data_IF_700399446780
#
_entry.id   IF_700399446780
#
_cell.length_a   1.000
_cell.length_b   1.000
_cell.length_c   1.000
_cell.angle_alpha   90.00
_cell.angle_beta   90.00
_cell.angle_gamma   90.00
#
_symmetry.space_group_name_H-M   'P 1'
#
loop_
_entity.id
_entity.type
_entity.pdbx_description
1 polymer ?
#
# COMPACT_ATOMS: atom_id res chain seq x y z
N UNK A 1 7.10 -13.05 9.74
CA UNK A 1 8.41 -12.95 9.88
C UNK A 1 8.61 -11.61 10.88
N UNK A 2 9.27 -11.02 11.66
CA UNK A 2 9.58 -9.70 11.96
C UNK A 2 10.02 -8.87 11.23
N UNK A 3 10.67 -8.74 10.05
CA UNK A 3 10.73 -7.23 9.33
C UNK A 3 9.32 -7.13 8.33
N UNK A 4 8.66 -7.00 8.28
CA UNK A 4 7.97 -6.52 7.55
C UNK A 4 7.13 -5.10 7.67
N UNK A 5 7.38 -4.84 9.01
CA UNK A 5 6.95 -3.54 9.78
C UNK A 5 7.36 -2.27 9.90
N UNK A 6 8.80 -1.99 8.74
CA UNK A 6 9.73 -1.20 8.85
C UNK A 6 10.19 -0.40 7.11
N UNK A 7 9.18 -1.05 6.39
CA UNK A 7 9.56 -0.82 5.14
C UNK A 7 8.51 0.81 4.73
N UNK A 8 9.62 2.22 4.08
CA UNK A 8 9.13 3.00 4.01
C UNK A 8 7.89 3.29 3.83
N UNK A 9 7.34 2.67 2.90
CA UNK A 9 5.94 2.85 1.91
C UNK A 9 5.13 1.33 2.56
N UNK A 10 5.08 0.92 3.90
CA UNK A 10 4.05 0.14 4.25
C UNK A 10 3.59 0.49 5.27
N UNK A 11 2.62 0.46 5.57
CA UNK A 11 1.81 1.29 7.21
C UNK A 11 3.00 0.38 8.57
N UNK A 12 2.27 0.75 9.13
CA UNK A 12 2.52 0.18 10.48
C UNK A 12 1.28 -0.35 10.81
N UNK A 13 0.93 -1.29 11.16
CA UNK A 13 -0.27 -1.95 11.79
C UNK A 13 -0.27 -1.85 13.08
N UNK A 14 -1.77 -1.00 12.73
CA UNK A 14 -1.87 -1.14 14.93
C UNK A 14 -2.07 -2.18 15.73
N UNK A 15 -3.34 -2.83 14.79
CA UNK A 15 -4.31 -4.07 14.94
C UNK A 15 -5.45 -4.22 13.97
N UNK A 16 -6.01 -5.65 14.29
CA UNK A 16 -6.92 -6.41 13.53
C UNK A 16 -8.27 -6.67 14.45
N UNK A 17 -9.23 -6.64 13.53
CA UNK A 17 -10.37 -6.87 14.21
C UNK A 17 -11.02 -8.61 13.40
N UNK A 18 -11.55 -9.30 14.36
CA UNK A 18 -12.45 -9.88 13.31
C UNK A 18 -14.05 -10.73 13.79
N UNK A 19 -15.10 -10.25 13.25
CA UNK A 19 -16.81 -10.63 13.79
C UNK A 19 -16.64 -12.01 13.44
N UNK A 20 -16.82 -13.21 14.44
CA UNK A 20 -17.29 -14.28 14.14
C UNK A 20 -18.71 -14.53 13.06
N UNK A 21 -19.09 -13.93 13.32
CA UNK A 21 -20.68 -14.19 12.71
C UNK A 21 -21.22 -13.47 11.71
N UNK A 22 -20.02 -12.60 11.04
CA UNK A 22 -20.46 -12.21 9.86
C UNK A 22 -19.39 -12.00 8.63
N UNK A 23 -17.88 -12.72 9.03
CA UNK A 23 -16.45 -12.36 8.62
C UNK A 23 -16.44 -11.14 8.12
N UNK A 24 -16.30 -10.50 9.09
CA UNK A 24 -15.97 -8.87 9.03
C UNK A 24 -14.71 -8.82 9.28
N UNK A 25 -13.58 -8.57 8.20
CA UNK A 25 -12.18 -8.66 8.67
C UNK A 25 -11.70 -7.17 9.02
N UNK A 26 -11.26 -6.50 9.76
CA UNK A 26 -10.95 -5.01 10.09
C UNK A 26 -9.15 -4.72 10.51
N UNK A 27 -8.87 -3.61 9.73
CA UNK A 27 -7.66 -3.35 9.79
C UNK A 27 -6.99 -2.07 9.74
N UNK A 28 -6.34 -2.12 11.47
CA UNK A 28 -6.42 -0.50 12.02
C UNK A 28 -4.60 -0.12 11.63
N UNK A 29 -4.62 0.80 10.35
CA UNK A 29 -2.69 1.40 10.38
C UNK A 29 -2.82 2.99 11.34
N UNK A 30 -1.53 3.01 11.36
CA UNK A 30 -0.99 4.08 12.33
C UNK A 30 -0.81 5.01 10.83
N UNK A 31 -1.23 6.06 10.68
CA UNK A 31 -1.69 6.63 9.02
C UNK A 31 -1.95 8.17 9.20
N UNK A 32 -1.60 8.95 8.08
CA UNK A 32 -1.71 10.46 8.58
C UNK A 32 -2.38 10.42 6.62
N UNK A 33 -2.95 10.11 6.33
CA UNK A 33 -3.57 10.31 4.63
C UNK A 33 -3.56 11.98 4.58
N UNK A 34 -2.93 12.15 3.25
CA UNK A 34 -2.78 13.44 2.97
C UNK A 34 -4.47 13.07 1.67
N UNK A 35 -4.52 12.12 0.87
CA UNK A 35 -5.21 11.86 0.48
C UNK A 35 -5.26 10.34 -0.85
N UNK A 36 -6.65 9.69 -1.24
CA UNK A 36 -6.33 8.90 -2.58
C UNK A 36 -5.76 9.28 -4.04
N UNK A 37 -4.64 8.42 -4.68
CA UNK A 37 -4.25 9.05 -5.60
C UNK A 37 -4.73 9.55 -6.20
N UNK A 38 -5.96 8.52 -7.05
CA UNK A 38 -7.09 9.00 -8.28
C UNK A 38 -8.05 11.03 -7.49
N UNK A 39 -7.84 10.64 -6.48
CA UNK A 39 -8.42 12.36 -5.98
C UNK A 39 -7.41 13.20 -6.30
N UNK A 40 -6.20 12.94 -5.74
CA UNK A 40 -5.04 13.84 -6.31
C UNK A 40 -5.34 14.10 -7.86
N UNK A 41 -4.53 13.03 -8.69
CA UNK A 41 -4.84 13.20 -9.87
C UNK A 41 -5.75 14.37 -10.56
N UNK A 42 -7.23 13.64 -10.37
CA UNK A 42 -8.46 14.44 -10.57
C UNK A 42 -8.60 15.99 -10.28
N UNK A 43 -7.27 16.74 -8.88
CA UNK A 43 -7.32 17.72 -8.77
C UNK A 43 -5.87 18.24 -9.18
N UNK A 44 -5.30 17.70 -9.89
CA UNK A 44 -4.08 18.35 -10.60
C UNK A 44 -2.86 19.02 -9.56
N UNK A 45 -3.19 18.44 -8.45
CA UNK A 45 -2.51 19.07 -6.99
C UNK A 45 -1.04 18.69 -6.92
N UNK A 46 -0.31 18.26 -8.47
CA UNK A 46 1.26 17.66 -8.48
C UNK A 46 2.06 18.58 -9.07
N UNK A 47 2.53 18.87 -8.26
CA UNK A 47 4.41 19.66 -9.32
C UNK A 47 4.88 18.38 -9.71
N UNK A 48 5.69 18.94 -10.40
CA UNK A 48 6.39 17.68 -10.81
C UNK A 48 7.71 16.50 -10.41
N UNK A 49 8.15 17.31 -8.97
CA UNK A 49 9.07 17.10 -8.29
C UNK A 49 8.07 15.69 -7.61
N UNK A 50 7.10 15.99 -7.13
CA UNK A 50 5.88 15.26 -6.02
C UNK A 50 6.08 14.01 -7.35
N UNK A 51 4.82 14.39 -8.61
CA UNK A 51 4.94 13.46 -9.41
C UNK A 51 5.67 12.31 -9.34
N UNK A 52 7.50 12.51 -9.87
CA UNK A 52 8.30 11.70 -9.87
C UNK A 52 8.54 11.03 -8.32
N UNK A 53 8.74 11.89 -7.66
CA UNK A 53 8.34 11.08 -6.18
C UNK A 53 7.41 10.11 -5.50
N UNK A 54 6.48 9.88 -6.39
CA UNK A 54 4.98 9.05 -6.61
C UNK A 54 5.48 8.13 -7.23
N UNK A 55 5.75 8.30 -8.48
CA UNK A 55 6.15 7.46 -9.36
C UNK A 55 7.48 6.17 -8.69
N UNK A 56 8.19 6.56 -8.11
CA UNK A 56 9.64 6.51 -7.70
C UNK A 56 9.19 5.42 -6.34
N UNK A 57 8.35 5.79 -5.62
CA UNK A 57 8.07 5.30 -4.61
C UNK A 57 6.95 3.77 -4.43
N UNK A 58 6.33 4.05 -6.10
CA UNK A 58 4.96 3.05 -6.55
C UNK A 58 6.17 1.39 -6.71
N UNK A 59 7.28 2.46 -8.16
CA UNK A 59 8.23 1.48 -8.62
C UNK A 59 8.98 0.71 -7.31
N UNK A 60 9.11 1.11 -6.50
CA UNK A 60 9.80 0.24 -5.03
C UNK A 60 9.09 -0.06 -4.62
N UNK A 61 7.93 -0.33 -4.44
CA UNK A 61 6.30 -0.80 -3.82
C UNK A 61 6.43 -2.45 -4.83
N UNK A 62 6.49 -1.87 -6.11
CA UNK A 62 6.18 -3.31 -7.19
C UNK A 62 7.40 -3.77 -7.06
N UNK A 63 8.57 -3.32 -7.14
CA UNK A 63 10.32 -4.11 -7.48
C UNK A 63 10.41 -5.04 -5.30
N UNK A 64 9.47 -4.48 -4.64
CA UNK A 64 9.28 -4.94 -3.35
C UNK A 64 8.98 -6.21 -3.47
N UNK A 65 7.64 -6.42 -3.88
CA UNK A 65 6.32 -7.14 -3.72
C UNK A 65 6.77 -8.46 -4.84
N UNK A 66 7.45 -8.10 -5.97
CA UNK A 66 7.59 -8.67 -6.96
C UNK A 66 8.98 -9.39 -6.66
N UNK A 67 10.02 -8.92 -5.63
CA UNK A 67 10.96 -9.99 -5.36
C UNK A 67 10.81 -11.04 -4.98
N UNK A 68 11.69 -12.14 -5.20
CA UNK A 68 10.91 -13.55 -4.93
C UNK A 68 11.84 -13.43 -3.74
N UNK A 69 10.71 -14.07 -2.70
CA UNK A 69 10.95 -14.76 -1.33
C UNK A 69 11.04 -16.43 -2.11
N UNK A 70 11.58 -16.96 -1.30
CA UNK A 70 11.89 -18.46 -2.01
C UNK A 70 10.54 -19.50 -1.46
N UNK A 71 9.27 -18.66 -1.11
CA UNK A 71 8.46 -19.39 -0.87
C UNK A 71 7.02 -19.13 -1.28
N UNK A 72 7.03 -18.36 -2.35
CA UNK A 72 5.88 -17.63 -2.63
C UNK A 72 5.88 -15.88 -3.25
N UNK A 73 6.16 -15.57 -4.58
CA UNK A 73 6.17 -14.58 -5.09
C UNK A 73 4.50 -13.69 -4.41
N UNK A 74 4.28 -12.44 -4.37
CA UNK A 74 3.35 -11.98 -3.87
C UNK A 74 3.17 -10.86 -5.47
N UNK A 75 2.16 -11.39 -6.50
CA UNK A 75 2.01 -11.05 -7.38
C UNK A 75 1.01 -9.76 -7.53
N UNK A 76 1.66 -8.59 -7.59
CA UNK A 76 -0.08 -7.73 -7.94
C UNK A 76 -0.46 -7.75 -9.25
N UNK A 77 -1.92 -8.02 -9.52
CA UNK A 77 -2.69 -8.01 -10.27
C UNK A 77 -3.18 -7.06 -10.82
N UNK A 78 -3.29 -5.71 -9.85
CA UNK A 78 -3.97 -4.80 -10.53
C UNK A 78 -3.70 -3.86 -9.57
N UNK A 79 -2.48 -2.60 -9.72
CA UNK A 79 -2.60 -1.53 -9.92
C UNK A 79 -3.44 -0.37 -9.91
N UNK A 80 -4.91 -0.09 -9.05
CA UNK A 80 -5.74 1.59 -9.26
C UNK A 80 -5.39 2.16 -8.76
N UNK A 81 -5.41 3.87 -8.98
CA UNK A 81 -5.22 4.80 -8.31
C UNK A 81 -6.08 5.05 -7.42
N UNK A 82 -7.36 4.47 -7.30
CA UNK A 82 -8.21 4.30 -6.05
C UNK A 82 -7.93 3.49 -4.52
N UNK A 83 -7.02 2.52 -5.42
CA UNK A 83 -6.28 1.63 -3.72
C UNK A 83 -4.34 1.87 -3.86
N UNK A 84 -3.82 3.43 -3.63
CA UNK A 84 -2.95 4.27 -3.44
C UNK A 84 -3.41 5.28 -2.86
N UNK A 85 -2.89 5.40 -1.52
CA UNK A 85 -2.74 6.65 -0.71
C UNK A 85 -1.71 7.59 -0.75
N UNK A 86 -1.53 8.76 -0.76
CA UNK A 86 -0.22 9.40 -0.36
C UNK A 86 -0.60 9.75 0.98
N UNK A 87 0.28 9.89 2.18
CA UNK A 87 1.15 10.44 3.12
C UNK A 87 0.98 12.07 3.17
N UNK A 88 1.03 12.87 3.68
CA UNK A 88 1.90 14.02 3.92
C UNK A 88 2.72 14.55 3.11
N UNK A 89 4.17 13.50 3.15
CA UNK A 89 5.50 13.97 2.08
C UNK A 89 5.20 13.55 0.87
N UNK A 90 4.10 12.79 0.55
CA UNK A 90 3.76 12.16 -0.74
C UNK A 90 4.54 11.12 -1.00
N UNK A 91 4.49 10.42 -0.46
CA UNK A 91 5.03 9.02 0.04
C UNK A 91 3.82 8.10 -0.33
N UNK A 92 4.25 7.26 -1.32
CA UNK A 92 2.81 6.46 -1.51
C UNK A 92 2.81 5.02 -0.82
N UNK A 93 1.53 5.03 -0.86
CA UNK A 93 1.27 3.72 0.46
C UNK A 93 -0.21 2.45 -0.13
N UNK A 94 0.01 1.60 -0.25
CA UNK A 94 -1.04 0.73 -0.89
C UNK A 94 -2.28 0.55 0.25
N UNK A 95 -2.97 0.51 0.09
CA UNK A 95 -4.41 0.35 0.40
C UNK A 95 -5.39 -1.28 0.72
N UNK A 96 -4.92 -1.68 -0.56
CA UNK A 96 -5.79 -2.46 -0.89
C UNK A 96 -4.56 -4.05 -1.24
N UNK A 97 -4.89 -4.96 -0.58
CA UNK A 97 -3.83 -6.40 -1.23
C UNK A 97 -4.74 -6.91 -1.82
N UNK A 98 -6.10 -7.00 -1.26
CA UNK A 98 -6.99 -7.97 -2.45
C UNK A 98 -6.86 -8.00 -3.82
N UNK A 99 -6.02 -7.13 -4.53
CA UNK A 99 -5.29 -7.19 -5.94
C UNK A 99 -3.93 -8.08 -6.13
N UNK A 100 -3.51 -8.54 -4.78
CA UNK A 100 -2.51 -9.03 -4.85
C UNK A 100 -2.69 -10.67 -4.64
N UNK A 101 -2.07 -11.86 -5.29
CA UNK A 101 -2.49 -13.30 -5.18
C UNK A 101 -1.09 -13.65 -4.90
N UNK A 102 -0.82 -14.99 -3.91
CA UNK A 102 0.32 -15.13 -3.31
C UNK A 102 0.77 -14.08 -2.62
N UNK A 103 1.80 -15.01 -1.65
CA UNK A 103 2.94 -14.56 -0.21
C UNK A 103 2.09 -14.87 0.89
N UNK A 104 2.63 -14.77 2.05
CA UNK A 104 1.83 -14.70 3.12
C UNK A 104 1.41 -13.40 3.92
N UNK A 105 0.03 -13.30 3.59
CA UNK A 105 -0.27 -11.75 4.01
C UNK A 105 -0.75 -12.14 5.86
N UNK A 106 0.14 -11.63 6.68
CA UNK A 106 -0.41 -11.82 8.40
C UNK A 106 -2.42 -11.33 8.19
#
# INVERSE_FOLDING_TARGET
>A
HPNFCSHPYFLRLLGYSMEDDNQRFGVVYDFEPLDVLESLIAKDNFNWLQRIKVALGLACILEYMHKKTETLPAVVHNLDAAHVMLDQDHNPVLLDFSCVSGGIFP
#
